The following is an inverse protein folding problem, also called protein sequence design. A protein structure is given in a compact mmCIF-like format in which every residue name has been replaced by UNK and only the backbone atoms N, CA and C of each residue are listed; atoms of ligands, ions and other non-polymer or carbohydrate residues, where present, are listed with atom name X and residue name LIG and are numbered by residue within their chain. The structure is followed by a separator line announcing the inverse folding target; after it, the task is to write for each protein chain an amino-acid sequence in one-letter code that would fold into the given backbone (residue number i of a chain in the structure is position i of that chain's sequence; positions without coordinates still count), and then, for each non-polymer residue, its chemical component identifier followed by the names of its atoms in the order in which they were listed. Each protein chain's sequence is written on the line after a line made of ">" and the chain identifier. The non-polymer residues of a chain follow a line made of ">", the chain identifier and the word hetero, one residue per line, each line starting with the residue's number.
data_IF_113178604557
#
_entry.id   IF_113178604557
#
_cell.length_a   1.000
_cell.length_b   1.000
_cell.length_c   1.000
_cell.angle_alpha   90.00
_cell.angle_beta   90.00
_cell.angle_gamma   90.00
#
_symmetry.space_group_name_H-M   'P 1'
#
loop_
_entity.id
_entity.type
_entity.pdbx_description
1 polymer ?
#
# COMPACT_ATOMS: atom_id res chain seq x y z
N UNK A 1 -16.61 20.77 -1.27
CA UNK A 1 -15.93 19.61 -2.14
C UNK A 1 -14.48 19.57 -2.20
N UNK A 2 -13.61 19.94 -1.44
CA UNK A 2 -12.68 19.02 -1.03
C UNK A 2 -12.87 17.75 0.03
N UNK A 3 -13.19 18.04 1.38
CA UNK A 3 -13.55 17.30 1.92
C UNK A 3 -13.82 15.95 2.50
N UNK A 4 -15.09 16.09 0.69
CA UNK A 4 -15.85 14.80 0.63
C UNK A 4 -15.25 13.55 -0.43
N UNK A 5 -14.30 14.78 -1.33
CA UNK A 5 -13.14 13.72 -1.76
C UNK A 5 -12.66 13.13 -0.84
N UNK A 6 -11.85 13.69 0.39
CA UNK A 6 -10.79 13.14 0.96
C UNK A 6 -11.73 12.31 1.74
N UNK A 7 -13.00 12.21 2.42
CA UNK A 7 -13.83 11.30 3.45
C UNK A 7 -14.05 9.88 2.32
N UNK A 8 -14.28 10.30 0.68
CA UNK A 8 -14.68 9.01 -0.33
C UNK A 8 -12.93 8.34 -0.21
N UNK A 9 -12.01 8.77 -0.37
CA UNK A 9 -10.80 7.84 -0.55
C UNK A 9 -10.57 7.46 0.34
N UNK A 10 -10.62 7.96 1.90
CA UNK A 10 -10.28 7.65 3.26
C UNK A 10 -11.43 5.82 3.73
N UNK A 11 -12.39 6.38 2.80
CA UNK A 11 -13.40 5.02 2.59
C UNK A 11 -12.75 3.93 2.27
N UNK A 12 -12.04 4.12 0.78
CA UNK A 12 -11.16 3.32 0.08
C UNK A 12 -10.08 2.86 0.42
N UNK A 13 -9.41 3.05 1.33
CA UNK A 13 -8.55 2.83 2.66
C UNK A 13 -7.23 3.55 1.67
N UNK A 14 -7.57 4.53 0.88
CA UNK A 14 -6.58 5.57 0.72
C UNK A 14 -5.45 6.22 2.05
N UNK A 15 -4.47 6.58 2.47
CA UNK A 15 -3.85 7.25 3.57
C UNK A 15 -3.61 5.98 4.91
N UNK A 16 -4.09 4.72 4.45
CA UNK A 16 -3.42 3.77 5.50
C UNK A 16 -2.64 2.79 4.66
N UNK A 17 -1.29 2.35 5.31
CA UNK A 17 -0.71 1.20 4.83
C UNK A 17 -1.10 0.04 5.43
N UNK A 18 -1.48 -0.79 4.40
CA UNK A 18 -1.52 -1.71 4.09
C UNK A 18 -0.97 -3.12 4.13
N UNK A 19 -1.10 -4.36 4.17
CA UNK A 19 -0.20 -5.41 3.91
C UNK A 19 -1.54 -6.28 3.06
N UNK A 20 -1.36 -6.74 1.89
CA UNK A 20 -2.43 -7.47 0.54
C UNK A 20 -1.72 -8.29 -0.13
N UNK A 21 -2.38 -9.28 -0.26
CA UNK A 21 -2.04 -10.47 -1.04
C UNK A 21 -1.28 -10.55 -2.73
N UNK A 22 -0.98 -11.00 -3.06
CA UNK A 22 -0.87 -10.62 -4.76
C UNK A 22 -2.02 -10.46 -5.75
N UNK A 23 -2.98 -11.21 -5.18
CA UNK A 23 -4.46 -10.93 -5.93
C UNK A 23 -5.28 -10.04 -5.70
N UNK A 24 -4.54 -9.46 -4.49
CA UNK A 24 -5.52 -7.97 -4.84
C UNK A 24 -4.74 -6.98 -5.07
N UNK A 25 -3.51 -7.45 -5.80
CA UNK A 25 -2.60 -5.77 -6.28
C UNK A 25 -2.85 -5.82 -6.84
N UNK A 26 -3.54 -6.12 -8.33
CA UNK A 26 -4.05 -5.74 -9.79
C UNK A 26 -5.67 -4.95 -8.95
N UNK A 27 -5.69 -5.22 -8.21
CA UNK A 27 -7.55 -4.47 -7.82
C UNK A 27 -7.30 -2.87 -6.91
N UNK A 28 -5.83 -3.36 -6.25
CA UNK A 28 -5.40 -1.98 -5.53
C UNK A 28 -5.01 -0.86 -6.44
N UNK A 29 -4.40 -1.31 -6.77
CA UNK A 29 -3.42 -0.21 -8.29
C UNK A 29 -4.56 0.25 -9.34
N UNK A 30 -4.93 -0.32 -9.61
CA UNK A 30 -5.71 -0.27 -11.05
C UNK A 30 -7.48 0.66 -10.54
N UNK A 31 -7.72 0.48 -8.97
CA UNK A 31 -8.37 1.20 -8.39
C UNK A 31 -8.13 2.95 -7.83
N UNK A 32 -6.64 2.96 -8.38
CA UNK A 32 -6.33 4.38 -7.30
C UNK A 32 -5.45 4.93 -8.21
N UNK A 33 -5.06 6.41 -9.15
CA UNK A 33 -4.83 7.30 -9.56
C UNK A 33 -3.14 6.77 -9.38
N UNK A 34 -2.50 7.17 -7.70
CA UNK A 34 -1.44 6.56 -7.49
C UNK A 34 -1.14 5.73 -6.19
N UNK A 35 -0.75 4.77 -6.47
CA UNK A 35 -0.04 3.61 -5.59
C UNK A 35 1.58 3.50 -5.33
N UNK A 36 1.53 3.18 -4.06
CA UNK A 36 3.23 3.26 -3.84
C UNK A 36 2.91 1.13 -3.12
N UNK A 37 3.53 0.98 -3.51
CA UNK A 37 3.49 -0.93 -3.38
C UNK A 37 5.29 -1.43 -3.02
N UNK A 38 4.97 -1.59 -2.13
CA UNK A 38 6.20 -2.25 -1.07
C UNK A 38 6.43 -3.76 -1.03
N UNK A 39 7.53 -4.01 -1.79
CA UNK A 39 7.69 -5.35 -1.90
C UNK A 39 8.67 -6.01 -0.67
N UNK A 40 8.53 -5.97 0.77
CA UNK A 40 8.99 -6.29 1.66
C UNK A 40 9.62 -8.17 1.66
N UNK A 41 10.49 -8.42 1.95
CA UNK A 41 11.29 -9.72 2.21
C UNK A 41 11.38 -9.55 4.14
N UNK A 42 11.23 -10.55 4.94
CA UNK A 42 11.08 -10.33 6.37
C UNK A 42 12.53 -10.37 6.72
N UNK A 43 13.23 -11.63 5.82
CA UNK A 43 15.15 -11.27 6.71
C UNK A 43 15.68 -10.02 6.20
N UNK A 44 15.64 -9.25 5.42
CA UNK A 44 16.35 -7.97 5.15
C UNK A 44 15.46 -6.68 6.06
N UNK A 45 16.58 -6.47 6.73
CA UNK A 45 16.80 -5.12 7.79
C UNK A 45 16.00 -4.24 7.54
N UNK A 46 16.49 -3.46 5.90
CA UNK A 46 15.99 -2.18 5.62
C UNK A 46 14.55 -2.19 5.13
N UNK A 47 13.75 -3.39 4.63
CA UNK A 47 12.46 -3.07 4.51
C UNK A 47 11.63 -2.93 5.80
N UNK A 48 12.14 -3.35 7.05
CA UNK A 48 11.62 -2.80 8.54
C UNK A 48 11.34 -0.84 8.46
N UNK A 49 12.64 -0.31 7.70
CA UNK A 49 12.69 0.68 7.79
C UNK A 49 12.02 1.57 7.08
N UNK A 50 11.77 1.34 5.81
CA UNK A 50 11.04 1.49 4.94
C UNK A 50 9.63 1.42 5.46
N UNK A 51 9.10 0.30 6.02
CA UNK A 51 7.41 -0.09 6.31
C UNK A 51 7.27 1.06 7.46
N UNK A 52 8.39 1.75 7.96
CA UNK A 52 8.20 2.66 9.28
C UNK A 52 8.15 3.49 8.45
N UNK A 53 8.88 4.32 7.20
CA UNK A 53 8.55 5.51 6.84
C UNK A 53 7.60 6.11 6.25
N UNK A 54 7.33 4.81 5.33
CA UNK A 54 5.96 4.19 4.58
C UNK A 54 4.72 4.77 5.46
N UNK A 55 4.41 4.24 6.41
CA UNK A 55 3.78 4.25 7.10
C UNK A 55 3.03 5.49 8.24
N UNK A 56 4.51 6.15 7.69
CA UNK A 56 4.11 7.72 8.35
C UNK A 56 3.76 8.50 7.50
N UNK A 57 3.97 8.69 6.34
CA UNK A 57 3.61 9.02 4.59
C UNK A 57 2.33 8.45 4.73
N UNK A 58 1.74 7.58 4.70
CA UNK A 58 0.44 7.25 4.08
C UNK A 58 -0.72 8.43 5.10
N UNK A 59 -0.83 8.84 5.96
CA UNK A 59 -1.81 9.57 6.29
C UNK A 59 -1.42 10.93 5.70
N UNK A 60 -0.27 11.50 5.26
CA UNK A 60 0.35 12.48 4.76
C UNK A 60 -0.64 12.79 3.55
N UNK A 61 -0.14 11.63 2.57
CA UNK A 61 -0.78 11.63 1.23
C UNK A 61 -2.35 10.64 1.37
N UNK A 62 -3.42 11.04 1.52
CA UNK A 62 -4.50 10.70 1.45
C UNK A 62 -4.91 10.53 -0.35
N UNK A 63 -4.33 11.13 -0.75
CA UNK A 63 -4.58 10.88 -2.43
C UNK A 63 -3.42 9.61 -2.89
N UNK A 64 -2.88 9.12 -2.20
CA UNK A 64 -2.26 8.13 -2.78
C UNK A 64 -2.23 6.84 -2.08
N UNK A 65 -2.38 5.29 -2.35
CA UNK A 65 -2.57 4.13 -1.79
C UNK A 65 -1.24 3.55 -1.57
N UNK A 66 -1.02 3.23 -0.30
CA UNK A 66 -0.02 2.37 0.49
C UNK A 66 -0.42 0.90 0.56
N UNK A 67 0.63 0.02 -0.47
CA UNK A 67 0.46 -1.36 0.14
C UNK A 67 1.84 -2.02 0.29
N UNK A 68 1.77 -2.71 0.94
CA UNK A 68 3.01 -4.00 1.33
C UNK A 68 2.74 -5.35 0.67
N UNK A 69 3.41 -5.72 0.09
CA UNK A 69 3.98 -7.63 -0.32
C UNK A 69 4.66 -8.24 0.09
N UNK A 70 4.50 -9.05 0.78
CA UNK A 70 5.53 -9.88 1.18
C UNK A 70 6.38 -11.10 -0.43
N UNK A 71 7.21 -10.42 -0.88
CA UNK A 71 8.26 -10.78 -1.77
C UNK A 71 8.75 -12.52 -1.78
N UNK A 72 8.60 -12.77 -0.71
CA UNK A 72 8.81 -14.38 -0.11
C UNK A 72 7.92 -15.16 -0.28
N UNK A 73 6.67 -14.81 -0.84
CA UNK A 73 5.04 -15.24 -0.59
C UNK A 73 4.96 -15.46 -2.52
N UNK A 74 6.19 -16.30 -3.23
CA UNK A 74 6.36 -16.86 -4.49
C UNK A 74 5.26 -18.09 -4.58
N UNK A 75 4.22 -17.67 -4.85
CA UNK A 75 3.16 -18.45 -5.42
C UNK A 75 3.15 -18.24 -6.76
N UNK A 76 4.36 -17.52 -7.13
CA UNK A 76 4.04 -17.14 -8.96
C UNK A 76 4.41 -18.41 -10.05
N UNK A 77 4.61 -19.39 -9.32
CA UNK A 77 5.26 -20.78 -10.52
C UNK A 77 4.62 -21.96 -10.02
N UNK A 78 3.65 -22.54 -10.13
CA UNK A 78 3.06 -23.75 -10.58
C UNK A 78 1.46 -23.93 -10.92
#
# INVERSE_FOLDING_TARGET
>A
KEAEKRQVLQMKGHGEYREIGEGDFLAEVTGSEKAICHFYHKEFYRCKIMDKHLKALAPKHIGTKFIKLDAEKRNCYR
#
